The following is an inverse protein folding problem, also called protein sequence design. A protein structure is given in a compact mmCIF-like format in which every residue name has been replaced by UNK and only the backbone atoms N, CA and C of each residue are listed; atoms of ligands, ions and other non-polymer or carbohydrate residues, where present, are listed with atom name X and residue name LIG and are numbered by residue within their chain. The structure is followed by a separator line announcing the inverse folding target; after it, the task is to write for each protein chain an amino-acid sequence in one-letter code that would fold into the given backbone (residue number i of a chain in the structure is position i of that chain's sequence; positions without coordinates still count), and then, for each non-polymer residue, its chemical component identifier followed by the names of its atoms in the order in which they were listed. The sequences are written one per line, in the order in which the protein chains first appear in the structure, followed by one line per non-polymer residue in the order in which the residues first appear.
data_IF_444523090568
#
_entry.id   IF_444523090568
#
_cell.length_a   1.000
_cell.length_b   1.000
_cell.length_c   1.000
_cell.angle_alpha   90.00
_cell.angle_beta   90.00
_cell.angle_gamma   90.00
#
_symmetry.space_group_name_H-M   'P 1'
#
loop_
_entity.id
_entity.type
_entity.pdbx_description
1 polymer ?
#
# COMPACT_ATOMS: atom_id res chain seq x y z
N UNK A 1 -24.77 40.87 36.37
CA UNK A 1 -23.13 39.78 36.17
C UNK A 1 -22.29 39.33 37.14
N UNK A 2 -22.22 40.84 38.49
CA UNK A 2 -21.51 40.15 39.57
C UNK A 2 -22.48 38.99 40.55
N UNK A 3 -23.24 38.78 40.89
CA UNK A 3 -24.40 37.65 41.07
C UNK A 3 -24.21 36.26 39.72
N UNK A 4 -23.81 36.39 39.05
CA UNK A 4 -23.93 35.46 38.02
C UNK A 4 -22.69 34.64 38.05
N UNK A 5 -21.37 35.38 38.39
CA UNK A 5 -19.94 35.31 38.03
C UNK A 5 -19.93 34.34 39.84
N UNK A 6 -20.50 35.09 41.08
CA UNK A 6 -20.74 34.14 42.01
C UNK A 6 -21.40 33.04 42.01
N UNK A 7 -22.32 32.85 41.59
CA UNK A 7 -23.21 31.47 40.95
C UNK A 7 -21.88 30.35 40.40
N UNK A 8 -21.68 30.83 38.83
CA UNK A 8 -20.60 30.27 38.57
C UNK A 8 -19.25 29.73 39.60
N UNK A 9 -18.66 30.65 40.77
CA UNK A 9 -17.64 29.85 41.11
C UNK A 9 -17.85 29.48 42.60
N UNK A 10 -19.31 29.27 42.57
CA UNK A 10 -19.57 28.62 43.96
C UNK A 10 -20.25 27.21 43.44
N UNK A 11 -20.03 26.46 42.91
CA UNK A 11 -20.26 25.56 42.16
C UNK A 11 -19.58 24.47 42.07
N UNK A 12 -19.87 23.27 42.89
CA UNK A 12 -19.64 22.31 43.32
C UNK A 12 -19.09 21.59 41.62
N UNK A 13 -17.90 20.64 41.30
CA UNK A 13 -17.74 20.06 40.58
C UNK A 13 -17.12 20.91 39.46
N UNK A 14 -17.10 22.31 39.15
CA UNK A 14 -16.59 23.56 38.05
C UNK A 14 -15.33 22.81 37.04
N UNK A 15 -15.30 22.92 35.48
CA UNK A 15 -14.74 22.07 34.76
C UNK A 15 -14.08 23.23 34.51
N UNK A 16 -14.02 24.94 34.84
CA UNK A 16 -13.61 26.07 34.07
C UNK A 16 -13.20 27.15 34.98
N UNK A 17 -12.47 27.51 34.53
CA UNK A 17 -11.39 28.53 35.92
C UNK A 17 -12.17 30.18 35.76
N UNK A 18 -11.70 30.87 36.73
CA UNK A 18 -12.04 32.10 36.81
C UNK A 18 -12.08 32.82 35.87
N UNK A 19 -10.72 33.37 34.99
CA UNK A 19 -11.21 33.54 33.79
C UNK A 19 -11.87 33.53 32.71
N UNK A 20 -12.48 32.15 32.50
CA UNK A 20 -13.47 31.35 31.72
C UNK A 20 -14.70 32.15 31.92
N UNK A 21 -14.94 32.27 33.56
CA UNK A 21 -16.37 32.02 34.24
C UNK A 21 -16.63 33.80 33.85
N UNK A 22 -15.39 35.12 33.88
CA UNK A 22 -15.16 36.29 33.67
C UNK A 22 -15.50 36.35 32.24
N UNK A 23 -15.09 36.01 31.13
CA UNK A 23 -15.25 35.56 29.96
C UNK A 23 -16.60 35.67 29.48
N UNK A 24 -17.08 34.32 29.99
CA UNK A 24 -18.46 34.32 30.06
C UNK A 24 -19.22 35.26 30.30
N UNK A 25 -19.21 35.60 31.71
CA UNK A 25 -20.51 36.65 32.62
C UNK A 25 -20.44 37.74 31.40
N UNK A 26 -19.52 38.05 30.73
CA UNK A 26 -19.08 39.47 29.60
C UNK A 26 -19.82 39.28 28.59
N UNK A 27 -19.90 37.92 28.20
CA UNK A 27 -20.05 37.93 26.92
C UNK A 27 -22.12 37.35 27.10
N UNK A 28 -22.08 36.40 28.13
CA UNK A 28 -23.57 36.58 27.88
C UNK A 28 -24.24 37.51 28.71
N UNK A 29 -25.69 37.19 28.52
CA UNK A 29 -26.63 38.07 29.25
C UNK A 29 -27.10 37.20 30.67
N UNK A 30 -27.33 36.28 30.65
CA UNK A 30 -27.90 35.60 31.62
C UNK A 30 -27.02 34.10 31.94
N UNK A 31 -27.25 33.82 33.58
CA UNK A 31 -26.57 32.52 34.18
C UNK A 31 -26.77 31.47 33.33
N UNK A 32 -27.87 30.83 32.79
CA UNK A 32 -27.86 29.55 31.64
C UNK A 32 -26.78 29.80 30.79
N UNK A 33 -27.33 31.23 29.65
CA UNK A 33 -25.73 31.20 28.81
C UNK A 33 -24.82 31.39 29.04
N UNK A 34 -24.19 31.73 30.47
CA UNK A 34 -22.72 31.53 30.75
C UNK A 34 -22.28 30.44 30.59
N UNK A 35 -23.13 29.63 31.34
CA UNK A 35 -23.09 27.98 32.05
C UNK A 35 -23.06 26.98 30.30
N UNK A 36 -23.77 27.38 29.34
CA UNK A 36 -24.02 26.97 28.15
C UNK A 36 -22.27 27.16 27.64
N UNK A 37 -21.60 28.41 27.74
CA UNK A 37 -20.61 28.59 27.16
C UNK A 37 -19.12 28.41 27.66
N UNK A 38 -20.12 27.82 28.86
CA UNK A 38 -18.66 27.18 29.81
C UNK A 38 -19.23 25.43 29.67
N UNK A 39 -19.88 24.65 29.08
CA UNK A 39 -20.34 23.55 29.14
C UNK A 39 -20.30 22.51 27.77
N UNK A 40 -19.29 23.05 27.07
CA UNK A 40 -19.31 22.04 25.37
C UNK A 40 -19.31 20.84 26.27
N UNK A 41 -19.08 20.07 25.56
CA UNK A 41 -19.37 18.60 25.10
C UNK A 41 -18.35 18.15 24.15
N UNK A 42 -17.22 17.27 24.29
CA UNK A 42 -16.45 17.04 22.78
C UNK A 42 -16.69 15.56 22.73
N UNK A 43 -17.62 15.30 21.01
CA UNK A 43 -17.61 13.80 20.80
C UNK A 43 -16.98 12.92 21.05
N UNK A 44 -15.85 13.05 21.05
CA UNK A 44 -14.55 11.97 21.27
C UNK A 44 -14.26 12.13 22.88
N UNK A 45 -14.34 13.15 23.61
CA UNK A 45 -13.95 12.65 24.99
C UNK A 45 -15.43 13.04 25.98
N UNK A 46 -16.52 12.14 26.07
CA UNK A 46 -17.66 12.78 26.56
C UNK A 46 -17.53 12.75 27.70
N UNK A 47 -16.97 12.53 28.63
CA UNK A 47 -16.65 12.66 30.17
C UNK A 47 -16.08 13.81 30.58
N UNK A 48 -15.71 14.72 29.38
CA UNK A 48 -14.92 16.12 29.97
C UNK A 48 -15.12 17.21 29.41
N UNK A 49 -16.10 18.09 30.05
CA UNK A 49 -16.95 19.44 30.08
C UNK A 49 -15.46 20.17 29.61
N UNK A 50 -15.05 20.87 28.98
CA UNK A 50 -14.88 22.39 27.98
C UNK A 50 -15.45 23.58 28.07
N UNK A 51 -14.37 24.69 27.98
CA UNK A 51 -15.14 25.88 28.37
C UNK A 51 -14.94 25.74 26.95
N UNK A 52 -15.44 27.08 26.06
CA UNK A 52 -15.46 27.46 24.45
C UNK A 52 -14.33 28.13 23.85
N UNK A 53 -13.50 28.53 24.88
CA UNK A 53 -11.86 29.19 24.39
C UNK A 53 -11.30 27.40 24.14
N UNK A 54 -11.63 26.25 25.11
CA UNK A 54 -11.10 25.22 24.73
C UNK A 54 -11.44 24.23 23.83
N UNK A 55 -12.50 25.12 23.04
CA UNK A 55 -13.27 24.41 21.70
C UNK A 55 -12.71 24.91 20.22
N UNK A 56 -12.29 23.73 19.76
CA UNK A 56 -11.60 24.02 18.48
C UNK A 56 -13.14 23.55 17.36
N UNK A 57 -13.26 24.45 16.67
CA UNK A 57 -14.23 24.19 15.31
C UNK A 57 -13.72 23.66 14.07
N UNK A 58 -13.74 22.67 13.60
CA UNK A 58 -13.31 22.45 12.54
C UNK A 58 -13.67 23.09 10.76
N UNK A 59 -12.49 23.37 9.68
CA UNK A 59 -12.27 23.94 9.30
C UNK A 59 -13.69 24.04 8.33
N UNK A 60 -13.63 22.41 7.92
CA UNK A 60 -14.44 22.03 6.64
C UNK A 60 -15.70 21.22 7.04
N UNK A 61 -16.29 21.40 8.05
CA UNK A 61 -17.40 20.75 8.96
C UNK A 61 -17.53 21.60 10.25
N UNK A 62 -19.43 21.59 10.37
CA UNK A 62 -19.40 22.65 11.79
C UNK A 62 -18.78 21.29 13.20
N UNK A 63 -18.04 20.39 12.90
CA UNK A 63 -17.92 19.36 13.96
C UNK A 63 -16.74 20.27 14.97
N UNK A 64 -17.26 19.84 16.23
CA UNK A 64 -16.25 20.54 17.79
C UNK A 64 -15.65 19.79 18.45
N UNK A 65 -14.51 19.86 18.34
CA UNK A 65 -13.62 19.29 19.30
C UNK A 65 -12.73 19.95 20.63
N UNK A 66 -12.53 19.29 21.52
CA UNK A 66 -11.95 19.77 22.91
C UNK A 66 -10.05 20.46 22.09
N UNK A 67 -9.63 20.82 21.93
CA UNK A 67 -8.13 21.27 21.95
C UNK A 67 -7.21 19.66 22.42
N UNK A 68 -7.27 19.61 23.38
CA UNK A 68 -6.70 18.16 23.95
C UNK A 68 -7.11 16.93 22.74
N UNK A 69 -8.52 16.86 22.44
CA UNK A 69 -8.82 16.15 21.42
C UNK A 69 -8.16 16.27 20.03
N UNK A 70 -8.40 17.37 19.73
CA UNK A 70 -7.75 17.62 18.23
C UNK A 70 -6.30 17.65 17.84
N UNK A 71 -5.60 17.85 19.38
CA UNK A 71 -3.98 18.01 19.06
C UNK A 71 -3.82 16.38 19.49
N UNK A 72 -4.17 15.51 20.11
CA UNK A 72 -3.74 14.41 20.23
C UNK A 72 -4.31 13.61 18.91
N UNK A 73 -5.30 13.67 18.51
CA UNK A 73 -5.62 12.81 16.96
C UNK A 73 -4.95 13.13 15.78
N UNK A 74 -4.25 15.21 15.72
CA UNK A 74 -3.62 15.54 14.44
C UNK A 74 -2.23 14.80 14.69
N UNK A 75 -1.29 15.18 16.13
CA UNK A 75 -0.22 14.75 16.29
C UNK A 75 0.08 13.21 16.12
N UNK A 76 -1.10 12.75 16.69
CA UNK A 76 -0.71 10.94 15.89
C UNK A 76 -0.73 10.62 14.08
N UNK A 77 -1.91 11.26 13.59
CA UNK A 77 -2.14 11.14 12.37
C UNK A 77 -1.33 11.76 11.45
N UNK A 78 -0.29 12.80 12.04
CA UNK A 78 0.88 13.64 11.03
C UNK A 78 1.62 12.21 11.12
N UNK A 79 1.76 11.76 12.33
CA UNK A 79 3.23 11.07 12.38
C UNK A 79 3.15 9.77 11.65
N UNK A 80 1.57 9.03 12.20
CA UNK A 80 1.96 7.80 11.48
C UNK A 80 0.79 7.13 10.81
N UNK A 81 0.40 8.42 9.80
CA UNK A 81 -0.88 8.39 8.96
C UNK A 81 -0.38 8.89 7.25
N UNK A 82 -1.20 8.95 6.61
CA UNK A 82 -1.14 9.72 5.48
C UNK A 82 -1.93 11.24 5.17
N UNK A 83 -1.61 11.57 4.49
CA UNK A 83 -2.25 12.80 4.36
C UNK A 83 -3.84 13.07 3.73
N UNK A 84 -4.00 12.10 3.53
CA UNK A 84 -5.41 11.60 3.22
C UNK A 84 -6.33 11.02 4.46
N UNK A 85 -5.93 10.81 5.56
CA UNK A 85 -6.57 10.43 6.82
C UNK A 85 -6.32 11.79 7.90
N UNK A 86 -5.57 12.75 7.32
CA UNK A 86 -5.54 14.54 7.98
C UNK A 86 -7.20 15.01 8.18
N UNK A 87 -8.07 14.26 8.40
CA UNK A 87 -9.45 14.31 7.58
C UNK A 87 -10.49 14.82 9.44
N UNK A 88 -11.75 15.34 9.05
CA UNK A 88 -12.38 15.39 10.51
C UNK A 88 -12.55 13.90 11.49
N UNK A 89 -12.30 13.60 12.84
CA UNK A 89 -12.41 12.55 13.50
C UNK A 89 -13.09 12.05 13.80
N UNK A 90 -14.53 13.01 13.48
CA UNK A 90 -15.72 13.07 14.13
C UNK A 90 -16.40 12.42 12.75
N UNK A 91 -16.74 13.23 11.73
CA UNK A 91 -17.55 12.89 10.71
C UNK A 91 -16.63 12.16 9.54
N UNK A 92 -15.52 12.41 9.13
CA UNK A 92 -14.38 11.63 8.41
C UNK A 92 -14.38 12.63 7.23
N UNK A 93 -15.21 14.48 6.87
CA UNK A 93 -14.74 14.86 6.12
C UNK A 93 -13.67 15.86 6.27
N UNK A 94 -13.20 16.62 5.39
CA UNK A 94 -13.44 15.95 3.72
C UNK A 94 -12.82 15.01 3.19
N UNK A 95 -13.46 14.77 2.07
CA UNK A 95 -13.20 13.13 1.28
C UNK A 95 -12.04 13.42 0.43
N UNK A 96 -10.87 13.44 0.95
CA UNK A 96 -9.72 13.59 0.51
C UNK A 96 -9.22 12.43 -0.79
N UNK A 97 -9.58 11.81 -0.71
CA UNK A 97 -9.52 10.58 -2.19
C UNK A 97 -10.77 10.40 -2.84
N UNK A 98 -10.32 10.99 -4.19
CA UNK A 98 -11.22 10.89 -5.20
C UNK A 98 -11.28 11.94 -6.18
N UNK A 99 -12.76 12.24 -6.80
CA UNK A 99 -13.04 13.47 -8.03
C UNK A 99 -13.17 14.51 -6.80
N UNK A 100 -12.97 14.38 -5.58
CA UNK A 100 -13.05 16.04 -5.03
C UNK A 100 -12.31 17.04 -5.50
N UNK A 101 -13.36 18.38 -6.20
CA UNK A 101 -12.68 19.46 -7.04
C UNK A 101 -10.93 19.89 -6.02
N UNK A 102 -10.13 19.63 -6.79
CA UNK A 102 -8.84 19.56 -6.26
C UNK A 102 -8.54 21.40 -5.46
N UNK A 103 -9.37 22.29 -5.87
CA UNK A 103 -9.55 23.57 -5.22
C UNK A 103 -10.37 23.36 -3.68
N UNK A 104 -11.18 22.42 -3.23
CA UNK A 104 -11.33 22.23 -2.35
C UNK A 104 -10.86 21.70 -1.28
N UNK A 105 -10.25 20.65 -1.88
CA UNK A 105 -8.89 19.84 -0.63
C UNK A 105 -8.14 20.73 -0.66
N UNK A 106 -7.51 21.68 -1.82
CA UNK A 106 -6.40 22.90 -1.48
C UNK A 106 -6.54 24.11 -0.81
N UNK A 107 -7.92 24.17 -0.39
CA UNK A 107 -8.86 25.23 0.58
C UNK A 107 -8.70 24.57 2.17
N UNK A 108 -9.25 23.42 2.52
CA UNK A 108 -9.24 22.34 3.28
C UNK A 108 -8.10 22.38 3.78
N UNK A 109 -6.65 22.00 3.04
CA UNK A 109 -5.48 22.18 3.76
C UNK A 109 -4.61 23.65 4.22
N UNK A 110 -5.19 24.42 3.79
CA UNK A 110 -4.83 25.82 3.89
C UNK A 110 -5.50 26.08 5.16
N UNK A 111 -6.82 26.04 5.68
CA UNK A 111 -6.89 26.59 6.42
C UNK A 111 -6.78 25.25 7.15
N UNK A 112 -6.60 24.43 7.09
CA UNK A 112 -5.69 23.17 8.57
C UNK A 112 -4.89 23.68 8.79
N UNK A 113 -3.94 24.23 8.12
CA UNK A 113 -2.52 24.44 8.17
C UNK A 113 -2.24 25.83 9.15
N UNK A 114 -3.47 26.68 9.19
CA UNK A 114 -3.59 27.58 10.23
C UNK A 114 -3.73 26.70 11.73
N UNK A 115 -4.60 26.00 11.48
CA UNK A 115 -5.21 25.74 13.02
C UNK A 115 -3.90 24.76 13.48
N UNK A 116 -3.00 24.00 12.20
CA UNK A 116 -2.03 23.23 12.60
C UNK A 116 -1.11 23.68 13.39
N UNK A 117 -0.56 24.87 12.82
CA UNK A 117 1.07 26.10 13.30
C UNK A 117 0.42 26.26 14.22
N UNK A 118 -0.79 26.66 14.99
CA UNK A 118 -1.67 26.75 16.24
C UNK A 118 -1.30 26.53 17.82
N UNK A 119 -2.43 25.00 16.44
CA UNK A 119 -2.53 24.05 18.34
C UNK A 119 -1.04 23.25 18.10
N UNK A 120 -0.64 22.66 17.03
CA UNK A 120 0.84 21.80 16.73
C UNK A 120 1.91 22.18 16.18
N UNK A 121 3.01 23.75 17.02
CA UNK A 121 3.75 23.75 15.86
C UNK A 121 5.23 23.21 15.88
N UNK A 122 4.77 22.15 16.74
CA UNK A 122 5.84 20.82 17.01
C UNK A 122 5.80 19.81 15.44
N UNK A 123 4.67 19.51 15.23
CA UNK A 123 4.72 18.89 14.08
C UNK A 123 3.92 19.51 12.56
N UNK A 124 4.13 20.77 12.74
CA UNK A 124 3.87 21.74 11.21
C UNK A 124 4.46 21.46 10.22
N UNK A 125 6.41 21.09 10.45
CA UNK A 125 6.75 20.97 9.58
C UNK A 125 6.81 19.55 8.75
N UNK A 126 6.26 18.41 9.74
CA UNK A 126 6.08 17.30 9.24
C UNK A 126 4.74 17.45 8.27
N UNK A 127 4.03 17.97 8.55
CA UNK A 127 2.62 18.19 8.17
C UNK A 127 2.59 18.88 6.70
N UNK A 128 3.37 19.98 6.88
CA UNK A 128 3.82 20.85 5.60
C UNK A 128 4.70 19.81 4.81
N UNK A 129 5.63 19.02 4.98
CA UNK A 129 6.30 18.31 4.11
C UNK A 129 5.26 17.22 3.73
N UNK A 130 4.72 16.27 4.47
CA UNK A 130 3.27 15.62 4.04
C UNK A 130 2.53 16.03 2.51
N UNK A 131 2.50 17.39 2.81
CA UNK A 131 1.42 18.04 1.43
C UNK A 131 2.48 17.68 0.57
N UNK A 132 3.83 18.30 0.74
CA UNK A 132 4.42 18.91 -0.68
C UNK A 132 5.01 17.44 -1.36
N UNK A 133 4.94 16.61 -0.10
CA UNK A 133 5.52 15.06 -1.13
C UNK A 133 4.31 14.47 -1.46
N UNK A 134 2.97 14.33 -0.86
CA UNK A 134 1.98 14.15 -1.80
C UNK A 134 1.77 15.12 -3.29
N UNK A 135 2.00 16.46 -3.38
CA UNK A 135 2.00 16.89 -4.14
C UNK A 135 3.08 16.50 -5.84
N UNK A 136 3.94 16.12 -4.74
CA UNK A 136 5.26 15.74 -5.88
C UNK A 136 4.75 14.59 -6.17
N UNK A 137 4.44 13.32 -5.73
CA UNK A 137 4.08 11.94 -5.93
C UNK A 137 3.73 11.80 -7.50
N UNK A 138 2.86 12.43 -7.96
CA UNK A 138 2.86 12.55 -9.62
C UNK A 138 3.64 12.21 -10.61
N UNK A 139 4.73 13.31 -9.79
CA UNK A 139 5.90 13.57 -11.21
C UNK A 139 6.65 12.13 -10.96
N UNK A 140 7.31 11.67 -12.51
CA UNK A 140 7.88 10.48 -12.91
C UNK A 140 9.50 10.20 -12.08
N UNK A 141 9.81 11.63 -11.71
CA UNK A 141 11.18 11.85 -11.09
C UNK A 141 10.98 11.97 -9.67
N UNK A 142 9.86 11.47 -9.11
CA UNK A 142 9.77 11.32 -7.38
C UNK A 142 9.91 9.83 -6.83
N UNK A 143 10.71 10.19 -5.41
CA UNK A 143 11.31 8.53 -5.11
C UNK A 143 10.83 8.89 -3.64
N UNK A 144 10.87 7.90 -2.53
CA UNK A 144 11.35 7.91 -1.60
C UNK A 144 12.19 7.19 -0.64
N UNK A 145 12.86 8.24 0.09
CA UNK A 145 13.98 7.49 0.77
C UNK A 145 13.58 6.34 1.19
N UNK A 146 14.72 4.97 0.77
CA UNK A 146 14.80 3.55 1.08
C UNK A 146 14.36 3.46 2.93
N UNK A 147 14.88 4.22 3.49
CA UNK A 147 15.71 4.49 4.69
C UNK A 147 14.27 4.87 5.36
N UNK A 148 14.11 4.10 6.79
CA UNK A 148 13.23 4.97 8.03
C UNK A 148 12.64 6.16 8.33
N UNK A 149 12.97 7.13 7.62
CA UNK A 149 13.19 8.89 7.43
C UNK A 149 11.92 9.25 6.84
N UNK A 150 11.24 8.50 6.22
CA UNK A 150 10.07 8.48 5.13
C UNK A 150 10.39 10.44 4.52
N UNK A 151 11.17 10.30 3.97
CA UNK A 151 11.36 11.25 3.15
C UNK A 151 11.29 11.14 1.47
N UNK A 152 10.64 12.20 0.95
CA UNK A 152 10.47 12.20 -0.62
C UNK A 152 11.53 13.10 -1.51
N UNK A 153 12.29 12.37 -2.23
CA UNK A 153 13.38 13.43 -3.13
C UNK A 153 12.81 13.28 -4.87
N UNK A 154 12.93 14.47 -5.30
CA UNK A 154 12.96 14.86 -6.79
C UNK A 154 14.28 13.89 -7.72
N UNK A 155 14.13 12.64 -8.28
CA UNK A 155 15.80 12.33 -8.25
C UNK A 155 15.49 12.70 -9.95
N UNK A 156 16.61 12.72 -10.87
CA UNK A 156 16.94 12.50 -11.94
C UNK A 156 16.64 11.20 -12.41
N UNK A 157 16.42 10.79 -13.43
CA UNK A 157 15.78 9.13 -13.65
C UNK A 157 16.96 8.63 -14.08
N UNK A 158 17.99 9.08 -14.93
CA UNK A 158 19.38 8.73 -15.62
C UNK A 158 20.44 8.67 -14.71
N UNK A 159 20.44 9.03 -13.24
CA UNK A 159 21.23 8.17 -12.19
C UNK A 159 20.58 7.50 -11.01
N UNK A 160 21.25 6.22 -11.05
CA UNK A 160 20.88 5.35 -9.84
C UNK A 160 20.84 5.76 -8.32
N UNK A 161 22.05 6.58 -8.47
CA UNK A 161 22.95 6.74 -6.60
C UNK A 161 21.48 7.90 -6.81
N UNK A 162 20.61 7.78 -5.52
CA UNK A 162 19.99 9.32 -4.82
C UNK A 162 20.38 9.36 -3.47
N UNK A 163 20.63 10.92 -2.60
CA UNK A 163 20.82 10.96 -1.69
C UNK A 163 19.94 11.57 -0.90
N UNK A 164 19.78 11.02 -0.08
CA UNK A 164 18.81 11.97 0.75
C UNK A 164 18.70 12.88 1.53
N UNK A 165 18.37 14.32 1.09
CA UNK A 165 18.86 14.92 2.39
C UNK A 165 18.51 15.02 4.15
N UNK A 166 17.33 14.72 4.07
CA UNK A 166 16.98 14.17 5.67
C UNK A 166 17.72 13.13 6.38
N UNK A 167 18.16 12.51 6.01
CA UNK A 167 19.36 11.23 6.85
C UNK A 167 20.57 11.22 6.19
N UNK A 168 20.57 12.03 5.19
CA UNK A 168 22.00 11.56 4.50
C UNK A 168 23.09 10.74 4.17
N UNK A 169 22.29 9.84 3.96
CA UNK A 169 22.21 8.76 3.37
C UNK A 169 21.76 8.34 1.73
N UNK A 170 22.62 7.41 1.62
CA UNK A 170 22.73 7.10 -0.10
C UNK A 170 21.99 5.93 -0.81
N UNK A 171 20.97 6.18 -1.81
CA UNK A 171 19.99 4.86 -1.75
C UNK A 171 20.50 4.74 -3.53
N UNK A 172 19.95 3.51 -3.75
CA UNK A 172 19.89 3.11 -5.34
C UNK A 172 18.46 3.96 -5.76
N UNK A 173 17.68 4.64 -6.61
CA UNK A 173 16.39 4.63 -6.93
C UNK A 173 15.38 3.59 -7.66
N UNK A 174 16.18 2.60 -7.96
CA UNK A 174 15.71 1.44 -8.42
C UNK A 174 15.67 0.26 -7.76
N UNK A 175 16.83 -0.21 -6.91
CA UNK A 175 16.57 -1.34 -6.36
C UNK A 175 17.28 -0.94 -4.82
N UNK A 176 16.76 0.49 -4.53
CA UNK A 176 16.45 0.57 -3.02
C UNK A 176 17.34 0.33 -2.11
N UNK A 177 18.63 -0.05 -2.79
CA UNK A 177 19.37 -1.14 -1.95
C UNK A 177 20.66 0.79 -1.36
N UNK A 178 21.59 0.09 -0.38
CA UNK A 178 22.27 1.48 0.80
C UNK A 178 23.14 1.43 -0.41
N UNK A 179 23.27 2.95 -0.91
CA UNK A 179 24.35 2.82 -2.21
C UNK A 179 25.96 2.50 -1.46
N UNK A 180 27.00 2.02 -2.93
CA UNK A 180 27.55 1.38 -2.50
C UNK A 180 28.86 1.94 -3.76
N UNK A 181 30.05 2.39 -3.47
CA UNK A 181 31.10 1.96 -4.71
C UNK A 181 31.16 1.65 -5.63
N UNK A 182 30.90 0.09 -5.37
CA UNK A 182 30.63 -0.88 -6.32
C UNK A 182 29.06 -1.16 -7.72
N UNK A 183 28.09 -0.51 -6.86
CA UNK A 183 27.20 0.02 -7.80
C UNK A 183 27.18 1.19 -8.68
N UNK A 184 28.54 2.04 -8.71
CA UNK A 184 28.53 2.97 -9.62
C UNK A 184 29.09 2.42 -10.76
N UNK A 185 28.34 2.79 -12.22
CA UNK A 185 28.51 2.70 -13.45
C UNK A 185 28.31 1.06 -13.51
N UNK A 186 27.47 -0.01 -12.57
CA UNK A 186 27.13 -1.25 -13.42
C UNK A 186 25.04 -1.27 -12.96
N UNK A 187 24.89 -2.08 -13.38
CA UNK A 187 23.29 -2.27 -13.35
C UNK A 187 23.22 -2.60 -11.97
N UNK A 188 21.72 -2.68 -11.52
CA UNK A 188 21.10 -3.25 -9.98
C UNK A 188 21.28 -5.02 -10.09
N UNK A 189 21.32 -5.51 -11.37
CA UNK A 189 21.23 -6.95 -10.93
C UNK A 189 22.69 -7.35 -10.95
N UNK A 190 23.91 -6.50 -12.05
CA UNK A 190 25.64 -6.54 -11.67
C UNK A 190 25.87 -6.71 -10.01
N UNK A 191 24.91 -5.54 -9.61
CA UNK A 191 25.65 -4.98 -8.22
C UNK A 191 24.90 -6.11 -7.17
N UNK A 192 23.78 -6.71 -7.33
CA UNK A 192 23.09 -8.00 -6.29
C UNK A 192 24.43 -8.94 -6.54
N UNK A 193 24.42 -9.41 -7.82
CA UNK A 193 25.75 -10.56 -8.13
C UNK A 193 26.50 -10.76 -7.25
N UNK A 194 27.29 -9.26 -7.80
CA UNK A 194 28.45 -9.00 -6.78
C UNK A 194 28.23 -9.30 -5.33
N UNK A 195 27.20 -8.52 -4.48
CA UNK A 195 26.82 -8.67 -3.08
C UNK A 195 26.77 -9.63 -2.89
N UNK A 196 26.44 -11.11 -3.59
CA UNK A 196 26.33 -12.13 -3.21
C UNK A 196 27.55 -13.36 -3.05
N UNK A 197 28.46 -12.92 -3.71
CA UNK A 197 29.27 -13.25 -3.93
C UNK A 197 30.53 -12.69 -3.25
N UNK A 198 30.57 -11.45 -2.39
CA UNK A 198 31.76 -10.60 -2.34
C UNK A 198 30.91 -10.13 -0.27
N UNK A 199 29.69 -10.27 0.33
CA UNK A 199 29.41 -10.30 1.33
C UNK A 199 28.63 -11.49 1.69
N UNK A 200 29.13 -12.22 2.41
CA UNK A 200 28.70 -13.50 2.76
C UNK A 200 27.88 -13.08 4.52
N UNK A 201 28.66 -12.12 4.94
CA UNK A 201 28.31 -12.16 6.24
C UNK A 201 27.11 -11.02 6.57
N UNK A 202 26.64 -9.38 5.75
CA UNK A 202 25.87 -8.99 5.78
C UNK A 202 24.50 -9.51 5.49
N UNK A 203 25.01 -11.07 4.62
CA UNK A 203 23.47 -11.84 4.03
C UNK A 203 23.48 -12.72 5.49
N UNK A 204 24.21 -12.88 6.42
CA UNK A 204 23.32 -13.47 8.05
C UNK A 204 22.52 -12.61 8.69
N UNK A 205 22.54 -11.02 8.55
CA UNK A 205 21.67 -10.58 9.51
C UNK A 205 20.59 -9.94 8.44
N UNK A 206 20.62 -9.49 7.12
CA UNK A 206 19.52 -9.31 6.47
C UNK A 206 18.44 -10.53 6.62
N UNK A 207 17.33 -10.31 6.89
CA UNK A 207 15.96 -11.70 7.15
C UNK A 207 16.39 -12.13 5.47
N UNK A 208 15.94 -14.02 5.48
CA UNK A 208 16.43 -14.51 4.04
C UNK A 208 15.26 -14.32 3.68
N UNK A 209 14.22 -13.83 3.32
CA UNK A 209 12.83 -13.10 2.98
C UNK A 209 13.64 -12.74 1.52
N UNK A 210 14.73 -11.82 1.77
CA UNK A 210 15.31 -11.29 0.74
C UNK A 210 16.54 -11.96 -0.52
N UNK A 211 17.02 -12.82 -0.17
CA UNK A 211 18.06 -13.86 -0.88
C UNK A 211 17.41 -14.48 -1.83
N UNK A 212 15.72 -15.23 -1.62
CA UNK A 212 15.04 -16.38 -2.66
C UNK A 212 13.39 -15.87 -3.31
N UNK A 213 13.24 -14.74 -3.06
CA UNK A 213 11.96 -14.23 -3.70
C UNK A 213 12.23 -12.89 -3.99
N UNK A 214 12.75 -13.07 -5.35
CA UNK A 214 13.23 -11.99 -6.42
C UNK A 214 11.49 -10.96 -6.58
N UNK A 215 10.34 -11.16 -6.00
CA UNK A 215 9.65 -10.95 -6.58
C UNK A 215 8.89 -10.24 -5.28
N UNK A 216 9.49 -9.11 -4.07
CA UNK A 216 9.28 -8.23 -3.81
C UNK A 216 7.97 -7.39 -4.32
N UNK A 217 6.70 -7.24 -3.59
CA UNK A 217 5.70 -6.47 -4.22
C UNK A 217 6.41 -5.28 -4.57
N UNK A 218 5.73 -4.53 -5.37
CA UNK A 218 6.07 -2.98 -5.81
C UNK A 218 4.76 -2.43 -5.99
N UNK A 219 4.54 -1.49 -4.88
CA UNK A 219 3.40 -0.81 -5.23
C UNK A 219 3.66 0.20 -6.62
N UNK A 220 2.57 0.08 -7.42
CA UNK A 220 2.69 0.51 -8.73
C UNK A 220 2.61 1.45 -8.70
N UNK A 221 2.25 2.79 -7.61
CA UNK A 221 1.84 4.54 -7.42
C UNK A 221 3.11 4.86 -7.16
N UNK A 222 3.66 4.68 -5.79
CA UNK A 222 5.26 4.90 -5.22
C UNK A 222 6.52 4.10 -5.76
N UNK A 223 6.41 3.14 -5.88
CA UNK A 223 7.58 2.47 -6.50
C UNK A 223 8.44 1.56 -5.05
N UNK A 224 7.44 1.81 -3.97
CA UNK A 224 7.97 1.04 -2.58
C UNK A 224 8.49 -0.04 -2.95
N UNK A 225 9.33 -1.07 -2.65
CA UNK A 225 9.40 -2.85 -2.63
C UNK A 225 9.17 -2.61 -1.32
N UNK A 226 8.25 -4.09 -1.28
CA UNK A 226 7.85 -4.79 0.11
C UNK A 226 8.60 -5.94 0.06
N UNK A 227 9.20 -6.47 1.48
CA UNK A 227 10.05 -7.69 1.64
C UNK A 227 9.19 -8.79 1.73
N UNK A 228 8.02 -8.77 2.30
CA UNK A 228 7.22 -9.31 2.97
C UNK A 228 5.99 -10.55 1.75
N UNK A 229 5.99 -11.72 2.36
CA UNK A 229 5.07 -12.48 1.83
C UNK A 229 4.02 -12.66 3.23
N UNK A 230 2.80 -12.42 3.11
CA UNK A 230 2.13 -12.45 3.76
C UNK A 230 1.20 -13.93 3.48
N UNK A 231 1.76 -14.77 3.93
CA UNK A 231 1.55 -16.19 4.16
C UNK A 231 0.10 -16.63 3.47
N UNK A 232 0.06 -15.78 1.62
CA UNK A 232 -0.92 -15.96 1.07
C UNK A 232 -1.89 -15.18 0.50
N UNK A 233 -1.78 -13.94 1.04
CA UNK A 233 -2.84 -12.60 0.85
C UNK A 233 -2.15 -11.85 0.05
N UNK A 234 -2.45 -11.99 -1.22
CA UNK A 234 -2.56 -10.92 -2.40
C UNK A 234 -2.47 -9.56 -2.33
N UNK A 235 -3.50 -9.32 -1.68
CA UNK A 235 -4.11 -8.18 -0.72
C UNK A 235 -2.78 -7.40 -0.48
N UNK A 236 -2.06 -6.00 -1.26
CA UNK A 236 -1.07 -4.98 -0.04
C UNK A 236 -1.80 -4.02 -0.12
N UNK A 237 -1.64 -3.56 1.18
CA UNK A 237 -1.79 -1.97 0.91
C UNK A 237 -0.23 -1.38 1.21
N UNK A 238 -0.25 0.01 0.60
CA UNK A 238 1.27 0.45 0.59
C UNK A 238 1.08 1.30 1.96
N UNK A 239 2.22 1.49 3.03
CA UNK A 239 2.15 2.56 4.33
C UNK A 239 2.32 3.72 3.57
N UNK A 240 3.21 3.86 2.07
CA UNK A 240 3.43 5.05 2.35
C UNK A 240 2.23 5.92 1.16
N UNK A 241 1.69 5.14 0.13
CA UNK A 241 0.97 5.78 -0.93
C UNK A 241 -0.75 5.15 -0.39
N UNK A 242 -1.16 4.33 0.62
CA UNK A 242 -1.80 3.28 0.46
C UNK A 242 -2.94 2.82 -0.56
N UNK A 243 -2.21 3.18 -1.71
CA UNK A 243 -2.51 2.45 -2.53
C UNK A 243 -2.47 0.67 -2.07
N UNK A 244 -3.60 0.09 -2.78
CA UNK A 244 -4.26 -1.19 -2.34
C UNK A 244 -3.49 -1.91 -4.01
N UNK A 245 -2.92 -2.81 -3.65
CA UNK A 245 -2.33 -3.89 -4.73
C UNK A 245 -1.77 -5.03 -4.93
N UNK A 246 -2.06 -5.88 -6.09
CA UNK A 246 -1.93 -7.45 -5.97
C UNK A 246 -0.30 -7.44 -6.13
N UNK A 247 -0.07 -8.18 -5.04
CA UNK A 247 1.47 -8.43 -5.07
C UNK A 247 2.19 -9.60 -5.78
N UNK A 248 1.26 -10.39 -6.41
CA UNK A 248 1.68 -11.20 -7.76
C UNK A 248 1.70 -10.17 -8.96
N UNK A 249 0.70 -9.54 -9.14
CA UNK A 249 0.86 -8.34 -10.78
C UNK A 249 0.38 -7.23 -10.23
N UNK A 250 0.97 -6.40 -9.35
CA UNK A 250 0.79 -5.16 -9.04
C UNK A 250 -0.24 -4.19 -9.55
N UNK A 251 -1.78 -4.83 -10.00
CA UNK A 251 -2.45 -4.59 -10.26
C UNK A 251 -3.18 -3.98 -9.21
N UNK A 252 -3.84 -2.74 -9.48
CA UNK A 252 -4.66 -1.91 -8.12
C UNK A 252 -6.16 -2.71 -7.76
N UNK A 253 -6.36 -3.11 -6.60
CA UNK A 253 -7.54 -2.99 -6.43
C UNK A 253 -8.50 -1.79 -6.00
N UNK A 254 -9.61 -2.24 -6.89
CA UNK A 254 -10.86 -1.64 -6.76
C UNK A 254 -12.03 -1.42 -5.88
N UNK A 255 -12.92 -0.44 -5.36
CA UNK A 255 -14.31 -0.36 -4.32
C UNK A 255 -15.06 -0.75 -5.35
N UNK A 256 -15.94 -2.16 -5.31
CA UNK A 256 -17.04 -2.22 -5.99
C UNK A 256 -18.26 -1.16 -5.24
N UNK A 257 -18.18 0.01 -4.95
CA UNK A 257 -19.46 0.90 -4.77
C UNK A 257 -19.78 1.92 -5.41
N UNK A 258 -20.22 2.14 -6.37
CA UNK A 258 -20.96 3.41 -6.90
C UNK A 258 -19.97 4.76 -7.54
N UNK A 259 -18.85 4.59 -7.08
CA UNK A 259 -17.70 5.45 -7.81
C UNK A 259 -16.87 4.78 -8.86
N UNK A 260 -16.71 5.45 -9.88
CA UNK A 260 -16.45 5.32 -11.41
C UNK A 260 -14.71 4.29 -11.00
N UNK A 261 -14.35 3.70 -10.60
CA UNK A 261 -13.06 4.00 -10.28
C UNK A 261 -12.90 1.95 -11.09
N UNK A 262 -13.25 1.59 -11.35
CA UNK A 262 -13.18 0.55 -12.44
C UNK A 262 -14.20 0.55 -13.71
N UNK A 263 -13.34 1.01 -14.23
CA UNK A 263 -13.88 0.88 -15.74
C UNK A 263 -13.83 0.17 -16.83
N UNK A 264 -13.63 -1.26 -16.59
CA UNK A 264 -13.62 -2.52 -17.01
C UNK A 264 -14.45 -3.36 -17.53
N UNK A 265 -15.71 -3.01 -16.58
CA UNK A 265 -16.80 -3.33 -17.28
C UNK A 265 -18.03 -3.49 -16.20
N UNK A 266 -19.39 -3.09 -16.53
CA UNK A 266 -20.13 -3.13 -15.60
C UNK A 266 -20.68 -3.79 -14.36
N UNK A 267 -20.04 -5.10 -14.71
CA UNK A 267 -20.82 -5.80 -13.83
C UNK A 267 -19.44 -6.06 -12.33
N UNK A 268 -18.56 -4.91 -12.52
CA UNK A 268 -18.10 -4.84 -11.31
C UNK A 268 -18.55 -4.05 -10.29
N UNK A 269 -19.09 -3.48 -10.79
CA UNK A 269 -19.61 -2.45 -9.50
C UNK A 269 -20.26 -3.60 -8.18
N UNK A 270 -20.56 -5.02 -8.20
CA UNK A 270 -21.41 -5.39 -7.49
C UNK A 270 -20.58 -6.52 -6.90
N UNK A 271 -19.24 -6.40 -7.04
CA UNK A 271 -18.04 -7.44 -6.94
C UNK A 271 -17.06 -6.79 -5.14
N UNK A 272 -17.63 -6.03 -4.73
CA UNK A 272 -17.15 -5.28 -4.01
C UNK A 272 -15.60 -5.18 -4.36
N UNK A 273 -14.70 -5.04 -3.12
CA UNK A 273 -12.89 -4.65 -3.27
C UNK A 273 -12.38 -5.97 -4.71
N UNK A 274 -11.93 -5.69 -5.52
CA UNK A 274 -11.30 -6.48 -6.34
C UNK A 274 -10.52 -5.87 -7.51
N UNK A 275 -9.19 -6.86 -8.14
CA UNK A 275 -8.55 -6.27 -8.59
C UNK A 275 -8.65 -7.25 -10.23
N UNK A 276 -8.30 -6.61 -11.10
CA UNK A 276 -7.87 -7.27 -12.34
C UNK A 276 -6.65 -7.98 -12.80
N UNK A 277 -6.68 -9.19 -12.40
CA UNK A 277 -5.39 -10.05 -12.83
C UNK A 277 -5.38 -10.72 -14.09
N UNK A 278 -4.04 -10.61 -14.58
CA UNK A 278 -3.38 -11.32 -15.90
C UNK A 278 -3.58 -13.16 -15.51
N UNK A 279 -3.32 -13.69 -16.60
CA UNK A 279 -3.53 -14.99 -16.42
C UNK A 279 -2.12 -15.83 -15.85
N UNK A 280 -1.27 -14.95 -16.35
CA UNK A 280 0.03 -15.35 -15.13
C UNK A 280 0.09 -14.74 -13.95
N UNK A 281 -0.68 -14.22 -13.75
CA UNK A 281 -0.74 -13.73 -11.93
C UNK A 281 -0.90 -15.11 -10.87
N UNK A 282 -0.11 -14.88 -9.83
CA UNK A 282 0.25 -15.77 -8.69
C UNK A 282 -1.38 -15.87 -8.34
N UNK A 283 -2.71 -15.38 -8.51
CA UNK A 283 -3.70 -15.45 -8.13
C UNK A 283 -4.10 -16.62 -8.10
N UNK A 284 -4.19 -16.63 -10.01
CA UNK A 284 -4.39 -17.79 -10.83
C UNK A 284 -4.04 -19.35 -10.59
N UNK A 285 -2.92 -18.89 -10.83
CA UNK A 285 -1.53 -20.06 -10.89
C UNK A 285 -1.83 -20.71 -9.77
N UNK A 286 -1.69 -19.76 -8.27
CA UNK A 286 -2.24 -20.97 -6.77
C UNK A 286 -2.55 -21.58 -6.88
N UNK A 287 -4.18 -22.12 -7.75
CA UNK A 287 -4.69 -23.19 -7.70
C UNK A 287 -4.20 -24.22 -8.81
N UNK A 288 -3.36 -23.74 -9.42
CA UNK A 288 -2.84 -24.88 -10.05
C UNK A 288 -2.39 -25.83 -9.24
N UNK A 289 -2.56 -27.51 -10.12
CA UNK A 289 -1.31 -28.46 -9.25
C UNK A 289 -0.11 -27.96 -9.61
N UNK A 290 1.10 -28.64 -8.66
CA UNK A 290 1.92 -28.60 -9.08
C UNK A 290 2.71 -29.67 -10.22
N UNK A 291 2.24 -30.29 -10.59
CA UNK A 291 1.75 -31.32 -11.74
C UNK A 291 2.16 -30.47 -13.44
N UNK A 292 0.86 -29.76 -13.23
CA UNK A 292 0.57 -28.54 -14.48
C UNK A 292 1.39 -27.81 -14.04
N UNK A 293 1.90 -27.09 -13.28
CA UNK A 293 2.91 -25.99 -13.20
C UNK A 293 4.43 -26.30 -13.76
N UNK A 294 4.65 -27.73 -13.46
CA UNK A 294 5.89 -27.94 -14.12
C UNK A 294 5.56 -28.32 -15.87
N UNK A 295 4.76 -28.74 -15.96
CA UNK A 295 4.41 -28.87 -17.42
C UNK A 295 4.38 -27.42 -18.50
N UNK A 296 3.61 -26.19 -17.86
CA UNK A 296 3.86 -25.21 -18.06
C UNK A 296 5.44 -24.91 -18.24
N UNK A 297 6.18 -24.69 -17.11
CA UNK A 297 7.56 -24.80 -17.55
C UNK A 297 8.24 -25.81 -18.26
N UNK A 298 8.11 -26.87 -18.06
CA UNK A 298 8.29 -27.88 -19.59
C UNK A 298 7.94 -27.35 -21.05
N UNK A 299 7.52 -27.25 -21.25
CA UNK A 299 6.50 -27.01 -22.20
C UNK A 299 7.04 -25.47 -23.14
N UNK A 300 7.68 -24.73 -21.69
CA UNK A 300 8.05 -23.21 -22.54
C UNK A 300 9.93 -23.43 -22.35
N UNK A 301 10.15 -24.48 -21.85
CA UNK A 301 11.39 -23.92 -21.65
C UNK A 301 12.52 -24.92 -22.50
N UNK A 302 11.74 -25.08 -23.88
CA UNK A 302 12.29 -25.47 -25.06
C UNK A 302 13.11 -24.14 -25.60
N UNK A 303 13.06 -23.19 -25.06
CA UNK A 303 14.11 -21.69 -25.80
C UNK A 303 15.29 -21.40 -24.35
N UNK A 304 15.09 -21.90 -23.31
CA UNK A 304 15.95 -21.47 -22.29
C UNK A 304 16.38 -22.03 -21.46
N UNK A 305 18.09 -22.98 -21.01
CA UNK A 305 18.24 -23.51 -19.85
C UNK A 305 18.86 -23.09 -18.41
N UNK A 306 17.88 -22.45 -17.67
CA UNK A 306 18.05 -22.20 -16.18
C UNK A 306 17.78 -23.73 -15.70
N UNK A 307 18.75 -24.42 -15.05
CA UNK A 307 18.92 -25.02 -13.39
C UNK A 307 18.36 -24.54 -12.05
N UNK A 308 16.87 -24.57 -11.86
CA UNK A 308 16.70 -24.34 -10.38
C UNK A 308 18.00 -24.92 -9.41
N UNK A 309 18.60 -23.99 -8.71
CA UNK A 309 20.19 -24.15 -8.12
C UNK A 309 19.38 -24.73 -6.75
N UNK A 310 20.07 -25.77 -6.39
CA UNK A 310 19.36 -25.81 -4.31
C UNK A 310 19.66 -25.02 -3.71
N UNK A 311 18.40 -24.67 -2.88
CA UNK A 311 19.04 -23.69 -2.06
C UNK A 311 19.32 -24.70 -0.98
N UNK A 312 20.60 -23.87 -0.52
CA UNK A 312 21.50 -25.07 0.37
C UNK A 312 20.62 -24.52 2.10
N UNK A 313 19.56 -24.87 2.37
CA UNK A 313 19.27 -25.35 3.76
C UNK A 313 18.06 -26.33 3.81
N UNK A 314 18.55 -27.78 3.30
CA UNK A 314 17.27 -29.31 3.37
C UNK A 314 17.29 -29.95 4.58
N UNK A 315 17.17 -29.24 5.50
CA UNK A 315 17.89 -30.34 7.01
C UNK A 315 16.92 -29.79 7.98
N UNK A 316 15.51 -30.14 7.32
CA UNK A 316 14.42 -29.65 9.16
C UNK A 316 12.78 -30.26 8.79
N UNK A 317 12.72 -30.32 7.53
CA UNK A 317 10.90 -31.29 6.87
C UNK A 317 10.40 -30.46 6.78
N UNK A 318 10.69 -28.80 7.19
CA UNK A 318 9.64 -27.59 7.73
C UNK A 318 9.76 -26.52 6.86
N UNK A 319 9.22 -25.91 6.22
CA UNK A 319 9.60 -24.63 5.51
C UNK A 319 10.08 -23.25 6.06
N UNK A 320 11.02 -23.10 5.77
CA UNK A 320 11.81 -21.60 6.20
C UNK A 320 11.76 -20.31 5.65
N UNK A 321 10.51 -20.17 4.79
CA UNK A 321 9.98 -18.80 4.18
C UNK A 321 9.73 -18.25 5.47
N UNK A 322 9.86 -16.79 5.81
CA UNK A 322 10.08 -15.89 6.49
C UNK A 322 8.12 -15.71 6.13
N UNK A 323 7.69 -15.04 7.12
CA UNK A 323 6.19 -14.52 6.72
C UNK A 323 5.83 -13.35 7.84
N UNK A 324 5.40 -12.28 7.35
CA UNK A 324 4.73 -11.57 8.22
C UNK A 324 3.26 -11.62 8.97
N UNK A 325 3.41 -11.91 10.31
CA UNK A 325 1.93 -12.11 11.19
C UNK A 325 1.05 -10.85 11.41
N UNK A 326 -0.37 -11.16 10.86
CA UNK A 326 -0.88 -9.71 11.46
C UNK A 326 -0.87 -9.21 12.57
N UNK A 327 -0.71 -10.27 13.39
CA UNK A 327 -0.89 -9.21 15.04
C UNK A 327 0.94 -8.91 15.71
N UNK A 328 1.82 -9.40 14.85
CA UNK A 328 3.41 -9.06 15.67
C UNK A 328 3.72 -7.67 14.98
N UNK A 329 3.30 -6.91 16.29
CA UNK A 329 4.64 -5.98 16.47
C UNK A 329 5.99 -6.62 16.53
N UNK A 330 6.17 -7.57 16.46
CA UNK A 330 7.21 -8.23 16.68
C UNK A 330 8.41 -8.82 15.35
N UNK A 331 8.19 -8.26 14.55
CA UNK A 331 9.01 -9.13 13.42
C UNK A 331 8.58 -10.26 12.28
N UNK A 332 9.52 -10.68 11.63
CA UNK A 332 9.41 -11.95 10.41
C UNK A 332 9.39 -13.24 11.54
N UNK A 333 8.40 -14.02 11.27
CA UNK A 333 8.68 -15.83 11.45
C UNK A 333 8.47 -16.57 10.21
N UNK A 334 9.06 -17.49 10.76
CA UNK A 334 9.31 -18.99 9.75
C UNK A 334 8.12 -19.26 9.46
N UNK A 335 7.82 -19.87 8.30
CA UNK A 335 6.26 -20.35 8.03
C UNK A 335 6.10 -21.58 8.80
N UNK A 336 7.00 -22.60 9.18
CA UNK A 336 6.86 -23.90 9.34
C UNK A 336 6.51 -25.17 9.30
N UNK A 337 5.35 -24.60 8.36
CA UNK A 337 4.77 -25.96 7.86
C UNK A 337 5.89 -26.82 6.92
N UNK A 338 4.83 -28.19 6.98
CA UNK A 338 5.15 -29.32 6.29
C UNK A 338 6.18 -29.14 4.68
N UNK A 339 7.31 -29.42 4.63
CA UNK A 339 7.96 -28.98 3.55
C UNK A 339 8.51 -30.78 3.07
N UNK A 340 7.72 -30.85 2.08
CA UNK A 340 7.63 -32.43 1.35
C UNK A 340 9.29 -32.31 0.36
N UNK A 341 9.78 -33.76 0.85
CA UNK A 341 11.47 -33.71 0.11
C UNK A 341 11.41 -33.26 -1.75
N UNK A 342 9.99 -33.72 -2.15
CA UNK A 342 10.07 -33.07 -3.49
C UNK A 342 9.42 -31.69 -3.92
N UNK A 343 9.58 -30.71 -2.65
CA UNK A 343 9.47 -29.64 -2.81
C UNK A 343 10.78 -28.87 -2.35
N UNK A 344 12.05 -29.47 -2.32
CA UNK A 344 13.00 -29.26 -2.05
C UNK A 344 13.10 -28.09 -0.79
N UNK A 345 12.41 -28.10 0.56
CA UNK A 345 12.71 -27.91 1.66
C UNK A 345 11.23 -26.66 1.82
N UNK A 346 10.63 -26.05 0.78
CA UNK A 346 9.29 -25.72 0.81
C UNK A 346 7.91 -26.25 1.34
N UNK A 347 6.65 -25.57 1.45
CA UNK A 347 5.85 -26.30 1.91
C UNK A 347 4.95 -25.71 0.50
N UNK A 348 3.75 -26.70 -0.11
CA UNK A 348 3.27 -26.97 -0.95
C UNK A 348 3.02 -25.10 -1.37
N UNK A 349 2.35 -24.56 -0.56
CA UNK A 349 1.86 -22.90 -1.12
C UNK A 349 3.83 -22.57 -1.58
N UNK A 350 4.49 -22.01 -0.44
CA UNK A 350 5.73 -21.39 -1.09
C UNK A 350 6.57 -22.31 -2.18
N UNK A 351 6.04 -23.65 -2.47
CA UNK A 351 6.65 -23.64 -3.71
C UNK A 351 5.68 -23.97 -4.88
N UNK A 352 4.97 -23.48 -4.98
CA UNK A 352 3.91 -23.18 -6.14
C UNK A 352 4.29 -21.46 -6.29
N UNK A 353 4.66 -21.18 -5.32
CA UNK A 353 4.75 -19.20 -5.60
C UNK A 353 6.28 -19.24 -5.85
N UNK A 354 7.34 -20.16 -5.53
CA UNK A 354 8.45 -20.08 -6.52
C UNK A 354 8.39 -20.96 -8.04
N UNK A 355 7.50 -21.70 -8.61
CA UNK A 355 7.22 -22.35 -9.46
C UNK A 355 6.30 -21.04 -10.49
N UNK A 356 5.71 -20.59 -9.63
CA UNK A 356 4.73 -19.24 -10.87
C UNK A 356 5.73 -17.98 -11.01
N UNK A 357 6.65 -17.48 -9.83
CA UNK A 357 7.95 -17.21 -10.08
C UNK A 357 9.11 -17.01 -10.90
N UNK A 358 8.83 -18.56 -11.14
CA UNK A 358 10.01 -19.25 -11.97
C UNK A 358 9.12 -18.78 -13.41
N UNK A 359 8.28 -19.63 -13.72
CA UNK A 359 7.13 -18.55 -15.07
C UNK A 359 7.30 -17.52 -15.51
N UNK A 360 7.10 -16.67 -14.18
CA UNK A 360 6.89 -15.20 -14.59
C UNK A 360 8.13 -14.87 -14.95
N UNK A 361 9.37 -15.15 -14.67
CA UNK A 361 10.66 -14.52 -14.83
C UNK A 361 11.22 -14.68 -16.58
N UNK A 362 10.42 -16.39 -16.65
CA UNK A 362 10.89 -16.55 -17.83
C UNK A 362 9.86 -16.36 -19.07
N UNK A 363 8.78 -15.53 -18.72
CA UNK A 363 7.89 -14.97 -19.97
C UNK A 363 7.07 -16.38 -20.12
N UNK A 364 7.22 -17.37 -19.44
CA UNK A 364 5.97 -18.67 -19.93
C UNK A 364 4.72 -18.01 -19.86
N UNK A 365 3.93 -18.11 -21.16
CA UNK A 365 2.20 -17.95 -21.17
C UNK A 365 2.00 -18.99 -20.38
N UNK A 366 0.67 -19.20 -19.82
CA UNK A 366 -0.05 -20.04 -19.26
C UNK A 366 -0.87 -20.65 -20.75
N UNK A 367 -1.35 -19.69 -21.66
CA UNK A 367 -1.90 -20.51 -22.58
C UNK A 367 -1.80 -21.50 -23.50
N UNK A 368 -0.61 -21.87 -23.27
CA UNK A 368 -0.18 -23.06 -24.04
C UNK A 368 -0.19 -24.47 -23.12
N UNK A 369 -0.76 -24.41 -22.04
CA UNK A 369 -1.53 -25.68 -21.27
C UNK A 369 -2.88 -25.70 -20.80
N UNK A 370 -3.56 -24.24 -21.39
CA UNK A 370 -4.94 -24.38 -21.04
C UNK A 370 -5.63 -25.15 -22.49
N UNK A 371 -6.84 -25.55 -21.88
CA UNK A 371 -8.13 -26.30 -22.53
C UNK A 371 -8.76 -24.71 -23.10
N UNK A 372 -9.63 -25.24 -24.50
CA UNK A 372 -10.26 -24.43 -25.16
C UNK A 372 -11.45 -24.17 -24.25
N UNK A 373 -11.91 -24.46 -23.34
CA UNK A 373 -12.86 -24.01 -22.05
C UNK A 373 -12.38 -22.95 -21.58
N UNK A 374 -10.70 -22.87 -20.97
CA UNK A 374 -10.17 -22.34 -20.12
C UNK A 374 -9.96 -21.00 -21.21
N UNK A 375 -9.46 -21.19 -22.30
CA UNK A 375 -8.92 -20.11 -23.25
C UNK A 375 -10.50 -19.19 -23.33
N UNK A 376 -11.31 -19.97 -23.84
CA UNK A 376 -13.40 -18.98 -23.63
C UNK A 376 -13.39 -18.22 -22.46
N UNK A 377 -13.35 -18.91 -21.23
CA UNK A 377 -13.53 -18.69 -20.06
C UNK A 377 -12.55 -17.31 -19.70
N UNK A 378 -11.16 -17.25 -20.40
CA UNK A 378 -10.35 -15.88 -20.25
C UNK A 378 -10.50 -14.97 -20.90
N UNK A 379 -11.32 -15.26 -22.34
CA UNK A 379 -11.75 -13.95 -23.58
C UNK A 379 -13.02 -13.69 -22.72
N UNK A 380 -13.72 -14.78 -22.48
CA UNK A 380 -15.18 -13.56 -21.26
C UNK A 380 -14.58 -12.68 -20.14
N UNK A 381 -13.74 -13.45 -19.36
CA UNK A 381 -13.14 -12.65 -18.00
C UNK A 381 -12.65 -11.21 -18.54
N UNK A 382 -12.17 -11.29 -19.43
CA UNK A 382 -11.31 -9.95 -20.55
C UNK A 382 -12.37 -9.08 -21.15
N UNK A 383 -13.61 -9.44 -21.12
CA UNK A 383 -14.66 -8.76 -22.00
C UNK A 383 -14.76 -8.53 -23.34
N UNK A 384 -13.81 -9.93 -23.83
CA UNK A 384 -13.28 -9.67 -25.49
C UNK A 384 -14.36 -10.77 -25.96
N UNK A 385 -14.59 -10.38 -27.28
CA UNK A 385 -15.18 -11.39 -28.24
C UNK A 385 -15.06 -12.86 -28.18
N UNK A 386 -15.56 -13.33 -27.93
CA UNK A 386 -15.49 -15.39 -27.63
C UNK A 386 -15.67 -15.63 -29.52
N UNK A 387 -14.65 -16.02 -30.32
CA UNK A 387 -14.76 -16.61 -31.76
C UNK A 387 -15.82 -17.98 -31.23
N UNK A 388 -16.52 -18.11 -32.07
CA UNK A 388 -17.58 -19.41 -32.25
C UNK A 388 -17.18 -20.06 -33.20
N UNK A 389 -16.84 -21.49 -32.54
CA UNK A 389 -16.69 -22.58 -33.67
C UNK A 389 -17.79 -22.99 -34.84
N UNK A 390 -17.30 -22.50 -35.99
CA UNK A 390 -17.85 -22.99 -37.46
C UNK A 390 -18.64 -24.77 -37.69
N UNK A 391 -19.24 -24.62 -38.24
CA UNK A 391 -20.12 -26.03 -38.37
C UNK A 391 -19.11 -27.25 -38.70
N UNK A 392 -18.06 -26.72 -39.66
CA UNK A 392 -17.00 -27.65 -40.37
C UNK A 392 -16.00 -27.49 -39.74
N UNK A 393 -15.21 -26.81 -39.09
CA UNK A 393 -14.03 -26.23 -38.15
C UNK A 393 -13.79 -27.33 -37.69
N UNK A 394 -12.51 -28.05 -37.70
CA UNK A 394 -11.46 -29.14 -37.09
C UNK A 394 -11.24 -28.34 -35.63
N UNK A 395 -11.71 -29.51 -34.82
CA UNK A 395 -11.39 -28.90 -33.36
C UNK A 395 -9.56 -28.34 -32.84
N UNK A 396 -8.95 -28.74 -33.39
CA UNK A 396 -7.38 -28.08 -33.78
C UNK A 396 -7.35 -27.03 -34.01
N UNK A 397 -8.02 -26.22 -35.13
CA UNK A 397 -8.09 -25.43 -36.16
C UNK A 397 -8.56 -23.94 -35.26
N UNK A 398 -9.85 -24.67 -34.57
CA UNK A 398 -10.24 -24.01 -33.56
C UNK A 398 -10.07 -23.59 -32.60
N UNK A 399 -9.27 -25.10 -31.66
CA UNK A 399 -7.83 -24.03 -30.66
C UNK A 399 -7.41 -23.36 -30.67
N UNK A 400 -6.49 -23.62 -32.33
CA UNK A 400 -5.65 -22.73 -32.52
C UNK A 400 -5.89 -20.83 -32.73
N UNK A 401 -7.22 -20.60 -33.00
CA UNK A 401 -7.99 -19.27 -33.05
C UNK A 401 -7.79 -19.00 -31.80
N UNK A 402 -8.76 -19.58 -31.02
CA UNK A 402 -8.87 -19.21 -29.88
C UNK A 402 -7.37 -18.74 -29.28
N UNK A 403 -6.34 -19.10 -29.10
CA UNK A 403 -5.25 -19.23 -28.31
C UNK A 403 -4.54 -17.90 -29.12
N UNK A 404 -4.74 -17.86 -30.71
CA UNK A 404 -4.14 -16.47 -31.12
C UNK A 404 -5.08 -15.62 -31.16
N UNK A 405 -6.05 -15.34 -30.55
CA UNK A 405 -7.20 -14.42 -30.03
C UNK A 405 -6.81 -13.83 -28.88
N UNK A 406 -6.62 -14.68 -27.85
CA UNK A 406 -6.43 -14.56 -26.38
C UNK A 406 -4.87 -14.14 -26.58
N UNK A 407 -3.71 -14.70 -27.41
CA UNK A 407 -2.37 -13.66 -27.27
C UNK A 407 -2.58 -12.33 -27.62
N UNK A 408 -3.39 -12.42 -29.06
CA UNK A 408 -3.23 -10.70 -29.63
C UNK A 408 -4.17 -9.66 -28.59
N UNK A 409 -5.18 -10.09 -27.84
CA UNK A 409 -6.09 -9.61 -27.41
C UNK A 409 -5.90 -9.26 -25.87
N UNK A 410 -5.10 -9.95 -25.33
CA UNK A 410 -5.24 -10.19 -23.71
C UNK A 410 -3.50 -10.11 -23.68
N UNK A 411 -3.01 -9.22 -23.08
CA UNK A 411 -1.69 -9.28 -22.86
C UNK A 411 -0.89 -9.69 -21.60
N UNK A 412 -0.09 -10.54 -21.23
CA UNK A 412 0.52 -11.40 -20.33
C UNK A 412 1.12 -9.84 -19.17
N UNK A 413 0.66 -10.05 -17.60
CA UNK A 413 1.01 -8.95 -16.90
C UNK A 413 2.63 -8.35 -17.27
N UNK A 414 2.71 -7.24 -16.89
CA UNK A 414 4.15 -6.44 -17.26
C UNK A 414 4.35 -7.07 -16.06
N UNK A 415 5.65 -7.73 -16.22
CA UNK A 415 6.26 -8.00 -15.52
C UNK A 415 7.19 -6.74 -15.44
N UNK A 416 7.31 -6.60 -13.80
CA UNK A 416 7.82 -5.42 -13.03
C UNK A 416 9.34 -4.76 -13.66
N UNK A 417 9.99 -5.86 -14.69
CA UNK A 417 10.91 -5.49 -14.96
C UNK A 417 11.38 -4.86 -16.22
N UNK A 418 10.32 -4.53 -16.83
CA UNK A 418 10.10 -4.10 -18.55
C UNK A 418 10.48 -2.76 -18.24
N UNK A 419 10.97 -2.17 -17.47
CA UNK A 419 11.72 -0.16 -17.47
C UNK A 419 12.80 -0.66 -17.47
N UNK A 420 13.43 -0.58 -18.42
CA UNK A 420 14.76 -0.53 -18.66
C UNK A 420 15.75 0.85 -17.99
#
# INVERSE_FOLDING_TARGET
RARTLVLLMSRPGRSFSLEEALEAVRLSADLPSALRFLSHRCPICPGVRCSFSQIITMTHCCCRLCQTCFRSFFSSAIREKSVHQLVCPQCGQPEVKGQGRPDEVMDYFNLLDTQIRHFLPEDHELFQRKLRDQALQSMPSFRWCSHQCSFGVLHEADRLRMDCPSCRKSTCSQCRSPWSPQHQGVSCQQFRLWQQQNQPDLLSTEPWSSKSLGTNPVSPRCRCVFSLARGGCLHFTCSQCQQQFCGGCSQSFSRGSVSDDCSFSSDCGARGCHAHHPRDCLYYLRDWSVGRLHLLLQVSSARRSERLQPDACACAGTCSVLELREDSSRGEEPCGRAAPPQHRGYCQQHYKERLVELVNRRGCDPVVVLSPAEMRAELQRWNQKVPTRGPQEAEPLYEHRLRLTLTTCVPLGRSARSHG
#
